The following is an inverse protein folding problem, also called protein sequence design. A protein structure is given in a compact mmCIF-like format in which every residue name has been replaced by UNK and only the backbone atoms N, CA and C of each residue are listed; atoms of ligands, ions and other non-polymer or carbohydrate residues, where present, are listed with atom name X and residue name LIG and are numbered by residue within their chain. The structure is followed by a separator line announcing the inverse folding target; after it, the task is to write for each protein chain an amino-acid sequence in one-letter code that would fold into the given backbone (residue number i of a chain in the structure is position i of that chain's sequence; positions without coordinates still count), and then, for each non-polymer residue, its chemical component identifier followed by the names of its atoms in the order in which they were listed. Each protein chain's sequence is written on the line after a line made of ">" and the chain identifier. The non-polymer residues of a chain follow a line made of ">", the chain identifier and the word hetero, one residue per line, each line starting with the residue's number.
data_IF_924942567764
#
_entry.id   IF_924942567764
#
_cell.length_a   1.000
_cell.length_b   1.000
_cell.length_c   1.000
_cell.angle_alpha   90.00
_cell.angle_beta   90.00
_cell.angle_gamma   90.00
#
_symmetry.space_group_name_H-M   'P 1'
#
loop_
_entity.id
_entity.type
_entity.pdbx_description
1 polymer ?
#
# COMPACT_ATOMS: atom_id res chain seq x y z
N UNK A 1 -12.32 -24.73 22.84
CA UNK A 1 -11.11 -23.16 22.69
C UNK A 1 -11.84 -22.50 22.70
N UNK A 2 -11.51 -21.21 23.39
CA UNK A 2 -11.90 -20.14 23.32
C UNK A 2 -11.15 -19.69 21.46
N UNK A 3 -12.16 -19.05 20.94
CA UNK A 3 -11.73 -18.98 19.72
C UNK A 3 -11.47 -17.09 19.85
N UNK A 4 -10.15 -16.95 19.08
CA UNK A 4 -9.25 -15.60 19.55
C UNK A 4 -8.98 -14.57 18.31
N UNK A 5 -9.78 -13.21 18.46
CA UNK A 5 -9.94 -12.54 17.20
C UNK A 5 -8.52 -12.30 16.89
N UNK A 6 -8.87 -12.78 15.43
CA UNK A 6 -7.56 -12.33 14.60
C UNK A 6 -6.97 -10.56 14.16
N UNK A 7 -5.97 -10.29 14.92
CA UNK A 7 -6.09 -8.61 15.09
C UNK A 7 -4.55 -8.72 14.84
N UNK A 8 -3.98 -7.32 14.46
CA UNK A 8 -2.50 -6.96 13.87
C UNK A 8 -1.55 -7.37 14.61
N UNK A 9 -1.92 -7.61 15.78
CA UNK A 9 -0.88 -7.59 16.74
C UNK A 9 -0.31 -9.11 17.01
N UNK A 10 -1.19 -10.01 16.86
CA UNK A 10 -0.81 -11.50 16.43
C UNK A 10 -0.10 -12.00 14.92
N UNK A 11 -1.00 -11.11 13.79
CA UNK A 11 -0.50 -11.87 12.70
C UNK A 11 -0.04 -10.50 11.75
N UNK A 12 1.32 -10.27 11.66
CA UNK A 12 1.94 -9.25 10.98
C UNK A 12 2.26 -9.57 9.74
N UNK A 13 1.76 -8.61 8.96
CA UNK A 13 2.03 -9.18 7.47
C UNK A 13 3.03 -8.39 6.54
N UNK A 14 4.12 -7.94 7.46
CA UNK A 14 5.08 -7.06 6.69
C UNK A 14 5.25 -5.68 6.72
N UNK A 15 6.12 -4.99 6.43
CA UNK A 15 5.93 -3.43 6.37
C UNK A 15 4.95 -2.97 5.08
N UNK A 16 4.56 -1.88 4.85
CA UNK A 16 3.62 -1.01 4.11
C UNK A 16 3.68 0.25 3.71
N UNK A 17 3.82 0.51 2.47
CA UNK A 17 3.10 1.39 2.15
C UNK A 17 1.88 1.70 1.46
N UNK A 18 1.17 3.51 1.80
CA UNK A 18 -0.22 3.53 1.49
C UNK A 18 -0.28 4.86 0.69
N UNK A 19 -0.66 5.19 -0.42
CA UNK A 19 -1.43 6.12 -1.16
C UNK A 19 -2.07 6.17 -1.47
N UNK A 20 -3.02 7.66 -1.72
CA UNK A 20 -4.10 8.22 -2.01
C UNK A 20 -3.78 8.41 -3.65
N UNK A 21 -4.42 8.06 -4.54
CA UNK A 21 -3.84 8.57 -5.75
C UNK A 21 -4.34 10.22 -6.04
N UNK A 22 -5.32 10.82 -5.80
CA UNK A 22 -5.56 11.71 -5.33
C UNK A 22 -4.20 12.95 -4.82
N UNK A 23 -3.50 12.31 -3.97
CA UNK A 23 -2.42 12.94 -3.63
C UNK A 23 -1.44 12.58 -3.97
N UNK A 24 -1.23 12.26 -5.29
CA UNK A 24 0.20 11.83 -6.20
C UNK A 24 0.74 13.00 -6.72
N UNK A 25 0.97 14.05 -5.77
CA UNK A 25 1.95 14.98 -6.30
C UNK A 25 2.71 15.18 -5.68
N UNK A 26 3.96 15.38 -6.50
CA UNK A 26 5.63 14.81 -6.34
C UNK A 26 5.96 16.42 -5.90
N UNK A 27 6.40 16.43 -4.58
CA UNK A 27 7.56 17.47 -4.43
C UNK A 27 8.75 17.22 -5.52
N UNK A 28 9.17 18.28 -6.62
CA UNK A 28 10.42 18.06 -6.98
C UNK A 28 11.30 18.02 -6.44
N UNK A 29 11.75 19.00 -5.15
CA UNK A 29 12.84 19.35 -4.46
C UNK A 29 13.28 18.63 -3.90
N UNK A 30 12.66 17.55 -3.28
CA UNK A 30 12.99 16.24 -2.45
C UNK A 30 13.23 15.25 -3.29
N UNK A 31 14.27 14.64 -3.18
CA UNK A 31 14.82 13.68 -4.08
C UNK A 31 14.27 12.62 -3.42
N UNK A 32 13.22 12.08 -2.28
CA UNK A 32 12.72 10.23 -2.18
C UNK A 32 11.59 10.60 -1.92
N UNK A 33 10.47 9.92 -2.30
CA UNK A 33 9.18 9.33 -1.41
C UNK A 33 8.14 10.52 -0.84
N UNK A 34 8.22 11.83 -0.79
CA UNK A 34 7.80 12.82 -0.16
C UNK A 34 6.66 13.13 -1.54
N UNK A 35 5.52 13.22 -1.12
CA UNK A 35 3.83 13.64 -1.58
C UNK A 35 3.39 15.07 -0.94
N UNK A 36 3.40 16.03 -1.71
CA UNK A 36 2.61 17.12 -1.23
C UNK A 36 1.32 16.90 -0.97
N UNK A 37 1.00 16.18 0.56
CA UNK A 37 -0.20 15.95 1.44
C UNK A 37 -1.32 17.46 1.45
N UNK A 38 -0.50 18.63 0.43
CA UNK A 38 -2.14 20.06 1.01
C UNK A 38 -2.28 19.85 -0.36
N UNK A 39 -2.69 19.51 -1.63
CA UNK A 39 -3.00 20.07 -2.59
C UNK A 39 -3.71 18.07 -3.46
N UNK A 40 -4.98 18.28 -3.61
CA UNK A 40 -5.33 17.17 -4.01
C UNK A 40 -5.99 16.76 -5.70
N UNK A 41 -5.09 16.13 -6.21
CA UNK A 41 -5.76 16.47 -8.03
C UNK A 41 -6.48 14.94 -7.79
N UNK A 42 -7.68 15.41 -8.56
CA UNK A 42 -8.80 14.13 -8.79
C UNK A 42 -7.68 13.66 -10.31
N UNK A 43 -8.26 12.16 -10.54
CA UNK A 43 -7.80 11.39 -11.81
C UNK A 43 -9.10 10.93 -12.18
N UNK A 44 -9.01 10.96 -13.56
CA UNK A 44 -10.09 10.49 -14.31
C UNK A 44 -10.50 9.39 -14.18
N UNK A 45 -11.97 8.19 -14.41
CA UNK A 45 -11.55 6.70 -14.84
C UNK A 45 -10.70 6.24 -15.74
N UNK A 46 -10.19 5.68 -16.13
CA UNK A 46 -9.29 5.35 -16.97
C UNK A 46 -7.93 5.73 -17.12
N UNK A 47 -7.39 6.91 -16.97
CA UNK A 47 -6.25 7.36 -17.03
C UNK A 47 -5.25 6.44 -15.51
N UNK A 48 -4.31 6.54 -16.41
CA UNK A 48 -3.09 5.19 -15.70
C UNK A 48 -2.01 7.01 -15.64
N UNK A 49 -1.70 6.12 -14.08
CA UNK A 49 -0.81 6.70 -13.26
C UNK A 49 -0.04 6.47 -12.50
N UNK A 50 1.07 6.89 -13.03
CA UNK A 50 2.55 6.55 -11.99
C UNK A 50 2.24 6.66 -10.51
N UNK A 51 2.19 5.93 -9.64
CA UNK A 51 2.62 5.78 -8.28
C UNK A 51 3.94 5.77 -7.87
N UNK A 52 4.56 6.03 -6.62
CA UNK A 52 5.39 5.44 -6.13
C UNK A 52 5.43 6.10 -4.16
N UNK A 53 5.16 5.04 -4.39
CA UNK A 53 4.47 4.66 -2.68
C UNK A 53 5.96 4.21 -1.77
N UNK A 54 6.16 5.27 -0.42
CA UNK A 54 7.13 4.61 -0.03
C UNK A 54 6.54 3.95 1.21
N UNK A 55 7.27 2.83 0.74
CA UNK A 55 7.27 1.45 2.09
C UNK A 55 7.72 2.07 3.24
N UNK A 56 7.27 1.49 4.58
CA UNK A 56 7.93 1.91 5.73
C UNK A 56 8.88 0.58 5.99
N UNK A 57 10.20 1.76 6.57
CA UNK A 57 11.76 1.18 6.44
C UNK A 57 11.09 -0.41 7.96
N UNK A 58 12.00 -1.42 7.05
CA UNK A 58 11.96 -2.84 7.74
C UNK A 58 13.35 -3.52 7.51
N UNK A 59 13.72 -3.91 8.89
CA UNK A 59 15.07 -5.34 8.42
C UNK A 59 14.22 -6.50 8.80
N UNK A 60 14.57 -7.28 7.51
CA UNK A 60 13.69 -8.41 7.40
C UNK A 60 14.71 -9.29 6.96
N UNK A 61 15.09 -10.62 7.41
CA UNK A 61 16.12 -11.92 7.45
C UNK A 61 15.05 -12.67 6.57
N UNK A 62 15.63 -13.48 5.11
CA UNK A 62 14.87 -14.48 4.85
C UNK A 62 15.83 -15.45 4.42
N UNK A 63 15.25 -16.65 5.14
CA UNK A 63 15.87 -17.64 5.45
C UNK A 63 15.72 -18.93 3.67
N UNK A 64 16.43 -19.51 3.82
CA UNK A 64 16.59 -20.46 2.29
C UNK A 64 15.33 -21.31 2.52
N UNK A 65 14.33 -20.89 1.08
CA UNK A 65 12.94 -21.76 1.01
C UNK A 65 12.03 -20.53 1.85
N UNK A 66 12.68 -18.87 2.30
CA UNK A 66 11.31 -18.12 2.65
C UNK A 66 11.26 -17.28 1.13
N UNK A 67 10.09 -16.14 1.21
CA UNK A 67 9.96 -15.86 -0.14
C UNK A 67 9.21 -14.48 0.00
N UNK A 68 9.85 -13.32 -0.44
CA UNK A 68 9.79 -12.27 -0.70
C UNK A 68 8.55 -12.45 -1.79
N UNK A 69 7.23 -11.82 -0.63
CA UNK A 69 6.34 -11.33 -1.68
C UNK A 69 5.14 -10.03 -1.69
N UNK A 70 4.95 -9.26 -2.79
CA UNK A 70 4.30 -7.85 -2.71
C UNK A 70 3.32 -8.56 -3.03
N UNK A 71 1.66 -8.24 -2.12
CA UNK A 71 0.47 -7.46 -1.88
C UNK A 71 0.57 -6.15 -2.23
N UNK A 72 -0.63 -6.20 -3.31
CA UNK A 72 -1.18 -4.81 -4.00
C UNK A 72 -2.75 -4.60 -3.92
N UNK A 73 -3.17 -3.92 -3.18
CA UNK A 73 -4.58 -3.91 -2.40
C UNK A 73 -5.04 -2.28 -2.57
N UNK A 74 -6.32 -1.88 -2.83
CA UNK A 74 -6.83 -0.88 -2.38
C UNK A 74 -7.53 -0.79 -0.81
N UNK A 75 -7.10 -1.44 0.00
CA UNK A 75 -7.56 -1.17 1.16
C UNK A 75 -6.29 -1.78 1.77
N UNK A 76 -7.08 -1.32 3.46
CA UNK A 76 -5.98 -2.14 4.53
C UNK A 76 -5.88 -3.39 3.67
N UNK A 77 -4.48 -4.20 4.21
CA UNK A 77 -4.73 -5.72 3.89
C UNK A 77 -4.42 -6.46 5.43
N UNK A 78 -3.84 -5.12 6.47
CA UNK A 78 -3.85 -6.15 8.12
C UNK A 78 -5.04 -5.92 8.74
N UNK A 79 -4.96 -7.13 9.61
CA UNK A 79 -6.27 -6.85 10.59
C UNK A 79 -6.11 -6.26 11.18
N UNK A 80 -7.54 -5.17 11.66
CA UNK A 80 -7.63 -4.13 12.99
C UNK A 80 -6.69 -4.60 14.03
N UNK A 81 -6.28 -3.72 14.48
CA UNK A 81 -5.69 -3.96 16.30
C UNK A 81 -6.52 -4.41 17.08
N UNK A 82 -8.09 -3.72 17.23
CA UNK A 82 -9.28 -4.09 17.65
C UNK A 82 -10.39 -4.76 17.21
N UNK A 83 -11.21 -5.57 17.23
CA UNK A 83 -12.23 -6.35 16.68
C UNK A 83 -13.33 -5.33 16.56
N UNK A 84 -13.59 -4.47 17.69
CA UNK A 84 -14.45 -3.01 17.32
C UNK A 84 -14.13 -1.90 15.84
N UNK A 85 -13.29 -2.27 15.86
CA UNK A 85 -12.41 -1.74 14.21
C UNK A 85 -12.49 -2.24 12.62
N UNK A 86 -12.79 -3.38 12.74
CA UNK A 86 -13.38 -4.25 11.58
C UNK A 86 -14.65 -4.03 11.13
N UNK A 87 -14.41 -3.58 9.58
CA UNK A 87 -14.76 -2.79 9.28
C UNK A 87 -15.69 -1.05 8.96
N UNK A 88 -15.14 -0.36 10.32
CA UNK A 88 -14.73 1.27 10.71
C UNK A 88 -14.38 1.70 9.58
N UNK A 89 -13.27 1.41 8.32
CA UNK A 89 -12.79 1.91 7.84
C UNK A 89 -13.46 1.88 6.37
N UNK A 90 -14.16 2.85 5.43
CA UNK A 90 -15.37 2.46 4.67
C UNK A 90 -14.33 3.65 3.22
N UNK A 91 -13.11 2.75 2.39
CA UNK A 91 -12.67 3.13 1.65
C UNK A 91 -13.69 4.20 0.35
N UNK A 92 -13.06 5.32 -0.18
CA UNK A 92 -14.17 6.21 -1.37
C UNK A 92 -13.98 5.07 -2.62
N UNK A 93 -13.26 4.25 -2.55
CA UNK A 93 -12.64 3.33 -4.03
C UNK A 93 -13.76 2.49 -4.20
N UNK A 94 -14.59 2.70 -6.03
CA UNK A 94 -15.12 2.24 -6.72
C UNK A 94 -15.10 1.35 -7.91
N UNK A 95 -15.37 0.64 -8.14
CA UNK A 95 -15.03 -0.37 -9.24
C UNK A 95 -14.00 -1.59 -9.34
N UNK A 96 -13.48 -1.64 -10.84
CA UNK A 96 -12.12 -2.39 -10.65
C UNK A 96 -10.98 -1.54 -10.83
N UNK A 97 -9.78 -1.79 -10.03
CA UNK A 97 -8.47 -0.82 -9.70
C UNK A 97 -7.24 -2.40 -10.75
N UNK A 98 -6.74 -1.37 -11.61
CA UNK A 98 -5.67 -2.49 -12.62
C UNK A 98 -4.45 -1.62 -12.19
N UNK A 99 -3.61 -2.74 -11.95
CA UNK A 99 -1.99 -2.77 -11.56
C UNK A 99 -1.63 -3.42 -12.87
N UNK A 100 -0.74 -1.94 -13.51
CA UNK A 100 -0.34 -2.59 -15.35
C UNK A 100 1.55 -2.88 -14.87
N UNK A 101 1.66 -3.99 -15.44
CA UNK A 101 3.10 -4.82 -15.42
C UNK A 101 3.50 -5.26 -16.64
N UNK A 102 4.27 -4.74 -16.96
CA UNK A 102 5.09 -4.71 -18.52
C UNK A 102 6.17 -3.85 -18.57
N UNK A 103 6.80 -4.13 -20.02
CA UNK A 103 7.61 -3.61 -20.33
C UNK A 103 7.67 -1.97 -20.77
N UNK A 104 6.24 -1.69 -21.11
CA UNK A 104 6.13 -0.52 -21.27
C UNK A 104 5.67 0.59 -19.59
N UNK A 105 5.20 -0.14 -18.75
CA UNK A 105 4.69 -0.40 -17.30
C UNK A 105 5.39 -0.84 -16.41
N UNK A 106 6.66 -0.27 -15.96
CA UNK A 106 7.58 -0.98 -15.18
C UNK A 106 7.33 -0.64 -13.73
N UNK A 107 6.26 -1.14 -13.19
CA UNK A 107 5.93 -1.24 -12.14
C UNK A 107 7.15 -2.34 -11.45
N UNK A 108 7.42 -1.70 -9.96
CA UNK A 108 8.75 -1.95 -9.43
C UNK A 108 8.78 -2.38 -7.78
N UNK A 109 9.39 -2.96 -6.77
CA UNK A 109 9.60 -2.67 -5.61
C UNK A 109 11.13 -2.47 -5.64
N UNK A 110 11.61 -1.47 -4.83
CA UNK A 110 13.33 -1.44 -4.56
C UNK A 110 13.25 -1.92 -3.14
N UNK A 111 14.37 -2.64 -3.48
CA UNK A 111 14.94 -3.16 -1.85
C UNK A 111 16.11 -2.58 -1.97
N UNK A 112 16.51 -2.31 -0.32
CA UNK A 112 17.63 -1.76 0.07
C UNK A 112 18.93 -3.35 -0.30
#
# INVERSE_FOLDING_TARGET
>A
EKEIDVVNSNHHLGPLGMLRVSHNIFDSILTTGKYMHMDKERTSSGRIVKLESSIWPAAVLFNAGEKFVVGVSVHDMRSPDFGLLRGATLPENKGRHVLHVSEYYESYVEIP
#
